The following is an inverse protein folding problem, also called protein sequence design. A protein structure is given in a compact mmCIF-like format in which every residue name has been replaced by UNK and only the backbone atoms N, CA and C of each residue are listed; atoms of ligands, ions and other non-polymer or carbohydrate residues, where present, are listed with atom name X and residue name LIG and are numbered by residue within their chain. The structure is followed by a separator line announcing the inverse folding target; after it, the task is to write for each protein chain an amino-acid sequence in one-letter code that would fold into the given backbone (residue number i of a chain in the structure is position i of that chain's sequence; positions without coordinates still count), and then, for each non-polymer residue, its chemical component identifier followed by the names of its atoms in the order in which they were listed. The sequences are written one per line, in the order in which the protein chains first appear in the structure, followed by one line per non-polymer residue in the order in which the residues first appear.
data_IF_769410409530
#
_entry.id   IF_769410409530
#
_cell.length_a   1.000
_cell.length_b   1.000
_cell.length_c   1.000
_cell.angle_alpha   90.00
_cell.angle_beta   90.00
_cell.angle_gamma   90.00
#
_symmetry.space_group_name_H-M   'P 1'
#
loop_
_entity.id
_entity.type
_entity.pdbx_description
1 polymer ?
#
# COMPACT_ATOMS: atom_id res chain seq x y z
N UNK A 1 0.89 23.89 -9.98
CA UNK A 1 1.45 23.99 -11.63
C UNK A 1 0.78 22.89 -11.93
N UNK A 2 0.07 22.97 -13.41
CA UNK A 2 -1.09 22.35 -14.02
C UNK A 2 0.33 20.92 -14.60
N UNK A 3 -0.29 19.71 -14.44
CA UNK A 3 0.41 18.85 -14.73
C UNK A 3 0.35 18.60 -16.06
N UNK A 4 1.63 18.16 -17.12
CA UNK A 4 1.79 18.01 -18.35
C UNK A 4 1.32 16.53 -18.18
N UNK A 5 0.17 16.37 -19.22
CA UNK A 5 0.01 14.79 -19.23
C UNK A 5 0.67 14.47 -21.09
N UNK A 6 1.56 15.12 -21.46
CA UNK A 6 2.22 14.67 -22.52
C UNK A 6 2.67 14.06 -22.35
N UNK A 7 3.74 14.06 -21.96
CA UNK A 7 3.97 12.37 -21.37
C UNK A 7 4.00 11.32 -21.39
N UNK A 8 2.52 11.30 -20.80
CA UNK A 8 1.97 10.26 -20.64
C UNK A 8 1.20 9.80 -22.00
N UNK A 9 0.31 11.07 -22.65
CA UNK A 9 0.03 10.38 -23.62
C UNK A 9 0.99 10.42 -25.36
N UNK A 10 2.13 10.60 -25.18
CA UNK A 10 3.35 10.07 -26.15
C UNK A 10 3.73 8.63 -26.25
N UNK A 11 3.35 8.10 -24.85
CA UNK A 11 3.76 6.47 -25.18
C UNK A 11 3.09 5.81 -26.52
N UNK A 12 3.89 4.31 -26.42
CA UNK A 12 3.55 3.66 -27.31
C UNK A 12 2.01 3.27 -27.05
N UNK A 13 0.91 2.91 -27.70
CA UNK A 13 -0.40 2.02 -26.96
C UNK A 13 -0.27 0.84 -27.83
N UNK A 14 -1.01 -0.32 -26.40
CA UNK A 14 -1.13 -1.02 -26.92
C UNK A 14 -2.39 -1.48 -28.34
N UNK A 15 -1.85 -2.55 -29.20
CA UNK A 15 -2.93 -2.40 -30.17
C UNK A 15 -3.85 -3.89 -29.91
N UNK A 16 -5.34 -3.48 -30.09
CA UNK A 16 -6.08 -4.81 -30.10
C UNK A 16 -7.25 -4.39 -30.75
N UNK A 17 -8.18 -5.44 -31.57
CA UNK A 17 -8.94 -5.32 -32.01
C UNK A 17 -10.23 -4.26 -31.33
N UNK A 18 -10.82 -4.62 -30.89
CA UNK A 18 -11.92 -3.81 -30.06
C UNK A 18 -11.88 -3.94 -28.77
N UNK A 19 -12.20 -3.12 -28.07
CA UNK A 19 -12.55 -3.61 -26.39
C UNK A 19 -13.64 -3.16 -25.88
N UNK A 20 -14.19 -4.55 -25.21
CA UNK A 20 -15.05 -5.35 -24.79
C UNK A 20 -15.71 -4.61 -23.37
N UNK A 21 -16.65 -3.82 -23.26
CA UNK A 21 -17.19 -3.15 -22.43
C UNK A 21 -17.50 -4.19 -21.56
N UNK A 22 -18.04 -5.33 -21.91
CA UNK A 22 -18.63 -6.76 -21.40
C UNK A 22 -18.10 -7.81 -20.41
N UNK A 23 -16.21 -7.70 -20.46
CA UNK A 23 -15.40 -8.29 -19.94
C UNK A 23 -15.07 -7.29 -18.77
N UNK A 24 -15.49 -6.03 -18.15
CA UNK A 24 -15.12 -5.29 -17.23
C UNK A 24 -15.00 -6.10 -15.80
N UNK A 25 -14.21 -6.25 -15.06
CA UNK A 25 -14.32 -6.91 -13.50
C UNK A 25 -14.97 -6.12 -12.85
N UNK A 26 -15.34 -6.40 -11.54
CA UNK A 26 -16.16 -6.25 -10.74
C UNK A 26 -15.19 -4.40 -10.14
N UNK A 27 -14.49 -4.67 -9.82
CA UNK A 27 -13.10 -3.59 -9.48
C UNK A 27 -13.10 -2.70 -10.47
N UNK A 28 -12.91 -2.74 -11.43
CA UNK A 28 -13.45 -1.41 -13.14
C UNK A 28 -14.79 -0.69 -13.28
N UNK A 29 -14.05 0.28 -13.60
CA UNK A 29 -15.11 1.21 -14.03
C UNK A 29 -14.76 1.51 -15.04
N UNK A 30 -15.94 2.40 -16.03
CA UNK A 30 -15.54 3.25 -17.34
C UNK A 30 -15.23 4.88 -17.39
N UNK A 31 -15.26 5.55 -18.13
CA UNK A 31 -15.56 6.64 -18.23
C UNK A 31 -15.45 6.82 -19.93
N UNK A 32 -16.86 7.20 -20.02
CA UNK A 32 -17.34 6.57 -21.48
C UNK A 32 -17.13 8.14 -22.25
N UNK A 33 -16.45 9.35 -23.30
CA UNK A 33 -16.06 9.70 -24.24
C UNK A 33 -16.76 9.53 -25.58
N UNK A 34 -17.46 10.25 -26.66
CA UNK A 34 -17.41 10.24 -27.80
C UNK A 34 -16.04 9.91 -28.34
N UNK A 35 -16.50 9.32 -29.70
CA UNK A 35 -15.59 9.43 -31.11
C UNK A 35 -14.94 11.08 -31.48
N UNK A 36 -13.32 11.15 -31.20
CA UNK A 36 -12.94 12.39 -31.33
C UNK A 36 -13.32 13.74 -30.79
N UNK A 37 -13.72 12.98 -29.69
CA UNK A 37 -14.08 14.59 -28.57
C UNK A 37 -13.60 13.88 -26.71
N UNK A 38 -13.61 15.00 -26.06
CA UNK A 38 -13.19 14.17 -24.49
C UNK A 38 -14.39 15.34 -23.56
N UNK A 39 -15.49 15.33 -23.97
CA UNK A 39 -16.84 15.23 -23.21
C UNK A 39 -17.25 14.13 -22.45
N UNK A 40 -16.97 14.36 -20.91
CA UNK A 40 -17.44 13.09 -20.18
C UNK A 40 -19.16 13.34 -20.55
N UNK A 41 -19.49 11.49 -20.86
CA UNK A 41 -20.53 11.10 -21.05
C UNK A 41 -21.83 10.74 -19.98
N UNK A 42 -20.67 10.07 -19.00
CA UNK A 42 -21.07 9.58 -17.25
C UNK A 42 -20.91 10.36 -16.27
N UNK A 43 -21.05 11.33 -15.99
CA UNK A 43 -20.19 12.34 -14.98
C UNK A 43 -20.41 12.11 -13.30
N UNK A 44 -21.83 11.20 -13.25
CA UNK A 44 -22.30 10.83 -11.75
C UNK A 44 -21.38 9.34 -11.32
N UNK A 45 -20.36 9.32 -12.05
CA UNK A 45 -19.58 8.14 -11.24
C UNK A 45 -18.60 8.84 -10.96
N UNK A 46 -18.72 10.31 -10.55
CA UNK A 46 -17.36 10.77 -9.91
C UNK A 46 -17.30 10.31 -8.36
N UNK A 47 -18.12 10.31 -8.11
CA UNK A 47 -18.86 9.36 -6.39
C UNK A 47 -17.57 8.44 -6.21
N UNK A 48 -17.74 7.38 -7.04
CA UNK A 48 -17.38 6.27 -7.17
C UNK A 48 -16.04 5.95 -7.26
N UNK A 49 -15.59 7.08 -8.17
CA UNK A 49 -13.48 7.13 -8.46
C UNK A 49 -12.90 7.70 -7.23
N UNK A 50 -13.44 8.71 -6.51
CA UNK A 50 -12.60 9.47 -5.55
C UNK A 50 -12.96 8.50 -3.92
N UNK A 51 -13.92 7.13 -3.91
CA UNK A 51 -14.11 6.79 -2.72
C UNK A 51 -13.10 5.72 -2.94
N UNK A 52 -12.50 5.37 -4.30
CA UNK A 52 -11.43 4.33 -4.05
C UNK A 52 -9.96 4.51 -4.74
N UNK A 53 -9.10 3.96 -4.12
CA UNK A 53 -8.02 3.74 -4.59
C UNK A 53 -7.63 3.17 -5.66
N UNK A 54 -7.62 4.20 -7.08
CA UNK A 54 -7.06 3.84 -8.27
C UNK A 54 -5.78 3.37 -8.22
N UNK A 55 -5.48 2.04 -9.28
CA UNK A 55 -4.38 1.58 -9.41
C UNK A 55 -3.85 1.11 -10.86
N UNK A 56 -4.85 1.77 -11.68
CA UNK A 56 -4.15 1.21 -13.03
C UNK A 56 -5.67 2.52 -14.08
N UNK A 57 -4.99 3.19 -14.80
CA UNK A 57 -5.48 4.00 -15.87
C UNK A 57 -5.25 3.23 -17.28
N UNK A 58 -6.55 3.26 -18.19
CA UNK A 58 -6.08 2.67 -19.61
C UNK A 58 -7.18 4.10 -20.11
N UNK A 59 -6.54 4.18 -21.20
CA UNK A 59 -6.91 5.63 -21.98
C UNK A 59 -7.73 4.66 -23.06
N UNK A 60 -8.85 4.43 -23.43
CA UNK A 60 -9.02 3.27 -24.71
C UNK A 60 -9.47 4.93 -26.25
N UNK A 61 -9.09 4.19 -27.13
CA UNK A 61 -9.26 5.52 -28.20
C UNK A 61 -9.24 4.32 -29.43
N UNK A 62 -9.95 4.82 -31.19
CA UNK A 62 -9.69 3.67 -32.27
C UNK A 62 -8.43 4.50 -32.88
N UNK A 63 -7.26 3.83 -33.45
CA UNK A 63 -6.68 4.37 -34.49
C UNK A 63 -7.12 5.44 -35.66
N UNK A 64 -8.60 5.14 -36.33
CA UNK A 64 -9.02 5.59 -37.47
C UNK A 64 -8.80 6.96 -36.99
N UNK A 65 -8.74 8.00 -37.88
CA UNK A 65 -8.43 9.49 -38.38
C UNK A 65 -9.04 9.69 -39.46
N UNK A 66 -10.00 10.68 -39.61
CA UNK A 66 -10.55 11.26 -41.47
C UNK A 66 -9.60 12.10 -41.38
N UNK A 67 -9.09 12.82 -41.03
CA UNK A 67 -7.98 13.67 -41.42
C UNK A 67 -6.55 13.38 -41.29
N UNK A 68 -5.91 12.98 -41.94
CA UNK A 68 -4.52 12.97 -41.85
C UNK A 68 -3.48 13.71 -40.44
N UNK A 69 -3.77 15.15 -41.02
CA UNK A 69 -3.55 15.88 -39.76
C UNK A 69 -4.30 15.88 -38.48
N UNK A 70 -4.83 15.29 -38.50
CA UNK A 70 -5.30 14.78 -37.01
C UNK A 70 -4.69 14.33 -35.90
N UNK A 71 -4.12 15.43 -34.54
CA UNK A 71 -3.27 15.06 -33.69
C UNK A 71 -3.96 14.12 -32.81
N UNK A 72 -3.82 12.92 -32.58
CA UNK A 72 -4.44 12.29 -31.85
C UNK A 72 -4.16 12.55 -29.75
N UNK A 73 -2.80 12.46 -29.70
CA UNK A 73 -1.88 13.01 -29.08
C UNK A 73 -2.36 14.12 -28.08
N UNK A 74 -2.83 15.64 -28.54
CA UNK A 74 -3.43 16.06 -27.93
C UNK A 74 -4.87 16.50 -27.87
N UNK A 75 -5.64 14.99 -28.56
CA UNK A 75 -7.33 14.89 -28.16
C UNK A 75 -7.03 13.92 -26.43
N UNK A 76 -6.21 13.15 -26.87
CA UNK A 76 -6.19 12.21 -25.35
C UNK A 76 -5.54 13.26 -24.42
N UNK A 77 -4.48 13.96 -24.15
CA UNK A 77 -3.89 15.21 -23.59
C UNK A 77 -5.53 15.91 -23.17
N UNK A 78 -6.24 16.69 -23.65
CA UNK A 78 -7.77 16.69 -23.86
C UNK A 78 -8.77 16.44 -22.53
N UNK A 79 -8.40 14.64 -23.13
CA UNK A 79 -9.29 13.81 -22.65
C UNK A 79 -8.47 13.27 -20.84
N UNK A 80 -7.45 13.83 -20.73
CA UNK A 80 -6.87 13.70 -19.48
C UNK A 80 -7.61 14.61 -18.34
N UNK A 81 -7.09 15.72 -19.09
CA UNK A 81 -7.62 17.40 -18.81
C UNK A 81 -8.66 17.08 -18.05
N UNK A 82 -10.00 16.30 -18.83
CA UNK A 82 -11.44 16.50 -19.02
C UNK A 82 -11.50 15.17 -17.89
N UNK A 83 -11.13 14.48 -17.43
CA UNK A 83 -10.87 13.42 -16.61
C UNK A 83 -10.69 14.44 -15.08
N UNK A 84 -9.54 14.84 -14.98
CA UNK A 84 -8.81 15.32 -13.67
C UNK A 84 -9.97 16.49 -13.14
N UNK A 85 -10.93 17.39 -14.47
CA UNK A 85 -11.07 18.07 -14.08
C UNK A 85 -12.50 17.41 -13.37
N UNK A 86 -13.12 16.03 -13.78
CA UNK A 86 -14.17 15.64 -13.50
C UNK A 86 -13.84 15.06 -11.84
N UNK A 87 -12.51 14.22 -11.64
CA UNK A 87 -11.83 13.66 -10.38
C UNK A 87 -10.53 14.06 -9.90
N UNK A 88 -10.06 15.49 -9.49
CA UNK A 88 -8.85 15.95 -9.32
C UNK A 88 -8.07 15.23 -8.27
N UNK A 89 -8.62 14.18 -7.30
CA UNK A 89 -7.90 13.57 -6.67
C UNK A 89 -6.91 12.67 -7.03
N UNK A 90 -7.74 11.94 -7.80
CA UNK A 90 -6.73 10.77 -8.07
C UNK A 90 -6.02 11.32 -9.22
N UNK A 91 -5.39 12.68 -9.15
CA UNK A 91 -4.11 13.45 -9.70
C UNK A 91 -3.29 14.19 -9.38
N UNK A 92 -3.66 14.00 -7.54
CA UNK A 92 -2.95 15.17 -6.65
C UNK A 92 -1.91 13.74 -6.25
N UNK A 93 -1.66 13.02 -6.65
CA UNK A 93 -1.04 11.92 -6.51
C UNK A 93 -1.18 10.87 -7.38
N UNK A 94 -0.39 10.64 -8.34
CA UNK A 94 -0.29 9.16 -9.36
C UNK A 94 0.51 8.31 -9.37
N UNK A 95 -0.44 7.39 -7.92
CA UNK A 95 0.53 6.13 -7.54
C UNK A 95 -0.13 4.90 -8.70
N UNK A 96 -1.07 5.16 -9.51
CA UNK A 96 -1.83 4.22 -10.63
C UNK A 96 -0.49 4.33 -12.14
N UNK A 97 -0.55 2.63 -12.67
CA UNK A 97 0.17 2.72 -14.15
C UNK A 97 -0.87 3.21 -15.12
N UNK A 98 -0.66 3.32 -16.05
CA UNK A 98 -1.11 4.02 -17.20
C UNK A 98 -0.87 3.42 -18.60
N UNK A 99 -1.91 2.91 -19.45
CA UNK A 99 -2.04 2.46 -20.37
C UNK A 99 -2.80 3.11 -21.24
N UNK A 100 -2.08 3.21 -22.73
CA UNK A 100 -3.03 3.90 -24.12
C UNK A 100 -3.16 2.44 -24.44
N UNK A 101 -5.00 2.22 -24.79
CA UNK A 101 -5.53 1.09 -25.79
C UNK A 101 -6.08 1.88 -27.10
N UNK A 102 -4.86 1.30 -28.32
CA UNK A 102 -5.82 1.98 -29.52
C UNK A 102 -6.45 0.61 -30.03
N UNK A 103 -7.62 1.19 -30.87
CA UNK A 103 -8.62 -0.10 -31.72
C UNK A 103 -8.12 -0.19 -32.77
N UNK A 104 -8.16 -0.97 -33.25
CA UNK A 104 -7.79 -1.36 -34.75
C UNK A 104 -9.18 -1.67 -35.98
N UNK A 105 -10.08 -2.32 -35.42
CA UNK A 105 -11.40 -2.54 -36.10
C UNK A 105 -12.19 -1.43 -36.91
N UNK A 106 -12.13 -0.26 -36.44
CA UNK A 106 -12.69 0.48 -36.86
C UNK A 106 -11.82 1.36 -38.16
N UNK A 107 -12.76 0.86 -39.07
CA UNK A 107 -12.36 2.18 -40.57
C UNK A 107 -12.84 3.04 -41.02
N UNK A 108 -14.21 3.48 -40.66
CA UNK A 108 -14.78 4.64 -40.75
C UNK A 108 -15.47 5.16 -39.28
N UNK A 109 -15.92 6.47 -39.54
CA UNK A 109 -16.56 7.43 -38.73
C UNK A 109 -17.62 6.80 -38.22
N UNK A 110 -18.64 6.23 -38.91
CA UNK A 110 -19.56 4.84 -38.56
C UNK A 110 -19.48 4.19 -37.58
N UNK A 111 -18.45 3.34 -38.00
CA UNK A 111 -17.75 2.21 -37.26
C UNK A 111 -17.17 2.82 -36.46
N UNK A 112 -16.08 3.64 -36.53
CA UNK A 112 -15.83 3.59 -34.75
C UNK A 112 -16.75 4.80 -33.85
N UNK A 113 -17.46 5.34 -34.03
CA UNK A 113 -18.39 6.29 -33.48
C UNK A 113 -19.15 5.11 -32.41
N UNK A 114 -19.38 3.75 -33.26
CA UNK A 114 -19.61 2.46 -32.18
C UNK A 114 -18.99 1.96 -30.99
N UNK A 115 -17.66 2.30 -31.11
CA UNK A 115 -16.73 1.71 -30.42
C UNK A 115 -16.66 2.64 -29.15
N UNK A 116 -15.65 1.94 -28.01
CA UNK A 116 -15.85 2.53 -26.67
C UNK A 116 -14.46 3.35 -26.94
N UNK A 117 -14.75 4.80 -26.78
CA UNK A 117 -14.11 5.70 -26.28
C UNK A 117 -14.09 6.35 -24.86
N UNK A 118 -12.81 6.60 -24.25
CA UNK A 118 -12.39 7.21 -23.33
C UNK A 118 -11.35 6.72 -21.87
N UNK A 119 -12.19 6.23 -20.51
CA UNK A 119 -11.22 5.67 -19.79
C UNK A 119 -11.65 4.33 -19.33
N UNK A 120 -10.96 3.36 -18.98
CA UNK A 120 -11.04 2.22 -17.80
C UNK A 120 -10.31 2.55 -16.93
N UNK A 121 -11.15 2.78 -15.60
CA UNK A 121 -10.14 2.83 -14.30
C UNK A 121 -10.41 1.38 -13.64
N UNK A 122 -9.46 0.77 -12.84
CA UNK A 122 -9.02 -0.24 -12.07
C UNK A 122 -8.90 -0.14 -10.56
N UNK A 123 -9.52 0.04 -9.85
CA UNK A 123 -9.66 0.02 -8.42
C UNK A 123 -8.41 -1.34 -7.85
N UNK A 124 -8.22 -0.63 -6.59
CA UNK A 124 -7.51 -1.81 -5.56
C UNK A 124 -9.15 -2.52 -4.97
N UNK A 125 -9.39 -3.47 -4.83
CA UNK A 125 -10.47 -4.22 -4.25
C UNK A 125 -10.41 -3.84 -2.87
N UNK A 126 -11.67 -3.76 -2.29
CA UNK A 126 -12.09 -3.34 -0.73
C UNK A 126 -11.70 -4.32 -0.06
N UNK A 127 -11.24 -4.69 0.85
CA UNK A 127 -11.46 -6.26 1.80
C UNK A 127 -13.41 -6.07 2.67
N UNK A 128 -13.03 -7.72 2.50
CA UNK A 128 -14.83 -7.83 3.46
C UNK A 128 -14.46 -8.50 4.74
N UNK A 129 -15.51 -7.88 5.38
CA UNK A 129 -15.64 -8.33 6.83
C UNK A 129 -14.75 -10.50 6.69
N UNK A 130 -15.45 -10.84 5.99
CA UNK A 130 -14.61 -12.42 6.11
C UNK A 130 -13.11 -12.43 5.85
N UNK A 131 -12.79 -11.64 4.70
CA UNK A 131 -11.42 -11.27 4.62
C UNK A 131 -10.77 -11.00 5.13
N UNK A 132 -11.19 -9.86 6.06
CA UNK A 132 -10.45 -9.76 7.84
C UNK A 132 -10.58 -10.15 8.41
N UNK A 133 -11.42 -10.86 8.79
CA UNK A 133 -11.54 -12.09 9.51
C UNK A 133 -10.59 -13.26 9.58
N UNK A 134 -10.73 -13.77 8.35
CA UNK A 134 -9.55 -14.55 7.95
C UNK A 134 -8.10 -14.24 8.03
N UNK A 135 -7.49 -12.73 7.61
CA UNK A 135 -6.65 -12.41 8.14
C UNK A 135 -5.90 -12.27 9.29
N UNK A 136 -6.76 -11.74 9.84
CA UNK A 136 -6.86 -11.94 11.53
C UNK A 136 -6.65 -13.13 12.29
N UNK A 137 -7.33 -14.20 11.49
CA UNK A 137 -7.25 -15.93 11.90
C UNK A 137 -5.96 -15.98 11.48
N UNK A 138 -5.24 -16.26 10.70
CA UNK A 138 -3.90 -16.28 10.01
C UNK A 138 -2.67 -15.38 10.64
N UNK A 139 -2.94 -14.20 11.15
CA UNK A 139 -1.36 -13.38 11.80
C UNK A 139 -1.60 -13.91 12.98
N UNK A 140 -3.04 -14.55 13.78
CA UNK A 140 -2.54 -15.41 15.10
C UNK A 140 -2.04 -16.75 15.37
N UNK A 141 -2.47 -17.53 14.25
CA UNK A 141 -1.83 -18.50 13.54
C UNK A 141 -0.19 -18.49 13.71
N UNK A 142 -0.20 -17.64 12.89
CA UNK A 142 1.58 -16.87 12.56
C UNK A 142 2.31 -16.56 13.67
N UNK A 143 1.45 -16.04 14.91
CA UNK A 143 1.94 -15.82 15.86
C UNK A 143 2.32 -17.31 17.11
N UNK A 144 1.34 -18.18 17.01
CA UNK A 144 1.58 -19.29 17.73
C UNK A 144 2.64 -20.01 17.00
N UNK A 145 2.51 -20.56 15.52
CA UNK A 145 3.85 -21.08 14.98
C UNK A 145 5.23 -20.81 15.34
N UNK A 146 5.55 -19.14 15.14
CA UNK A 146 6.62 -18.24 15.40
C UNK A 146 7.12 -18.74 16.91
N UNK A 147 6.21 -18.60 18.02
CA UNK A 147 6.46 -19.24 19.77
C UNK A 147 6.89 -20.90 19.38
N UNK A 148 6.06 -21.55 18.93
CA UNK A 148 6.58 -22.76 18.99
C UNK A 148 7.78 -23.36 18.13
N UNK A 149 8.14 -22.38 17.21
CA UNK A 149 9.37 -22.27 16.69
C UNK A 149 10.55 -22.01 17.47
N UNK A 150 10.36 -20.83 18.29
CA UNK A 150 11.31 -20.40 19.29
C UNK A 150 11.53 -21.36 20.35
N UNK A 151 10.35 -22.27 21.27
CA UNK A 151 10.17 -22.97 21.97
C UNK A 151 11.30 -24.26 21.60
N UNK A 152 10.68 -25.01 20.13
CA UNK A 152 11.86 -25.80 19.63
C UNK A 152 13.29 -25.13 19.42
N UNK A 153 13.33 -24.15 18.54
CA UNK A 153 15.07 -23.49 18.88
C UNK A 153 15.71 -23.60 20.13
N UNK A 154 14.78 -23.25 21.17
CA UNK A 154 15.82 -22.97 22.34
C UNK A 154 15.99 -24.49 23.16
N UNK A 155 14.71 -24.89 22.94
CA UNK A 155 14.82 -26.89 23.88
C UNK A 155 15.38 -27.70 22.04
N UNK A 156 16.77 -27.36 22.17
CA UNK A 156 17.08 -28.17 21.12
C UNK A 156 17.39 -29.83 21.67
N UNK A 157 16.80 -30.07 22.36
CA UNK A 157 16.93 -31.64 22.71
C UNK A 157 16.20 -32.05 22.59
N UNK A 158 14.70 -31.75 22.18
CA UNK A 158 13.24 -32.22 21.78
C UNK A 158 13.47 -32.70 20.70
N UNK A 159 14.49 -34.05 19.89
CA UNK A 159 14.05 -34.37 19.06
C UNK A 159 12.99 -35.63 19.04
N UNK A 160 12.21 -35.77 18.01
CA UNK A 160 11.02 -36.42 18.19
C UNK A 160 12.06 -37.91 17.06
N UNK A 161 11.93 -39.28 17.72
CA UNK A 161 12.65 -39.96 16.90
C UNK A 161 11.29 -41.46 16.63
N UNK A 162 11.84 -42.16 16.04
CA UNK A 162 11.36 -43.42 15.68
C UNK A 162 12.28 -44.24 15.73
N UNK A 163 11.81 -45.46 16.44
CA UNK A 163 13.11 -46.33 16.88
C UNK A 163 12.54 -47.64 15.10
N UNK A 164 13.34 -48.09 14.58
CA UNK A 164 13.23 -49.01 13.34
C UNK A 164 14.17 -50.00 14.03
N UNK A 165 13.49 -51.59 14.60
CA UNK A 165 13.85 -52.44 14.37
C UNK A 165 14.06 -53.44 13.05
N UNK A 166 15.25 -54.06 13.22
CA UNK A 166 15.55 -55.26 12.39
C UNK A 166 16.44 -56.44 13.07
N UNK A 167 16.72 -57.64 12.63
CA UNK A 167 16.77 -58.39 12.89
C UNK A 167 18.24 -58.85 12.15
N UNK A 168 19.48 -58.93 13.09
CA UNK A 168 20.27 -59.34 12.57
C UNK A 168 21.16 -60.91 13.07
N UNK A 169 21.56 -61.67 12.24
CA UNK A 169 21.61 -63.19 12.34
C UNK A 169 22.61 -63.68 13.51
N UNK A 170 23.50 -63.03 13.65
CA UNK A 170 24.54 -63.07 14.69
C UNK A 170 24.03 -62.17 16.19
N UNK A 171 23.41 -60.99 16.30
CA UNK A 171 23.70 -60.41 16.82
C UNK A 171 21.77 -60.19 17.93
N UNK A 172 21.08 -60.76 16.96
CA UNK A 172 19.60 -60.54 17.04
C UNK A 172 19.13 -59.11 16.75
N UNK A 173 17.98 -58.73 17.75
CA UNK A 173 17.09 -57.67 17.25
C UNK A 173 18.01 -56.68 17.57
N UNK A 174 18.12 -55.34 16.44
CA UNK A 174 18.87 -54.27 16.42
C UNK A 174 17.57 -52.79 16.50
N UNK A 175 17.73 -52.02 17.16
CA UNK A 175 17.01 -51.27 17.16
C UNK A 175 17.87 -49.82 16.67
N UNK A 176 17.48 -48.74 15.54
CA UNK A 176 17.73 -47.77 15.42
C UNK A 176 17.21 -46.55 15.62
N UNK A 177 17.50 -45.68 16.43
CA UNK A 177 17.41 -44.71 17.05
C UNK A 177 17.23 -43.67 15.73
N UNK A 178 16.15 -43.03 14.96
CA UNK A 178 16.46 -42.23 14.11
C UNK A 178 15.62 -40.84 14.55
N UNK A 179 16.40 -39.74 14.69
CA UNK A 179 16.24 -38.82 15.34
C UNK A 179 15.89 -37.63 13.93
N UNK A 180 14.47 -36.83 14.47
CA UNK A 180 14.18 -35.79 13.49
C UNK A 180 13.90 -34.24 13.98
N UNK A 181 14.70 -33.73 13.74
CA UNK A 181 14.08 -32.17 14.37
C UNK A 181 12.66 -32.01 14.26
N UNK A 182 11.89 -30.77 15.64
CA UNK A 182 10.81 -30.84 15.54
C UNK A 182 10.52 -29.47 14.62
N UNK A 183 9.35 -30.40 13.38
CA UNK A 183 9.25 -29.04 12.35
C UNK A 183 7.73 -28.25 12.32
N UNK A 184 7.96 -27.22 13.36
CA UNK A 184 6.42 -26.03 12.99
C UNK A 184 6.29 -26.19 11.49
N UNK A 185 4.88 -26.39 11.43
CA UNK A 185 4.59 -26.63 9.99
C UNK A 185 4.26 -24.97 9.56
N UNK A 186 4.97 -24.57 8.66
CA UNK A 186 4.60 -23.20 8.22
C UNK A 186 3.15 -22.84 7.89
N UNK A 187 2.64 -21.84 8.38
CA UNK A 187 1.22 -20.88 8.08
C UNK A 187 1.25 -20.64 6.52
N UNK A 188 0.29 -21.29 5.60
CA UNK A 188 0.53 -20.77 4.09
C UNK A 188 -0.06 -19.33 3.88
N UNK A 189 0.20 -18.23 3.32
CA UNK A 189 -0.24 -17.10 2.91
C UNK A 189 -1.62 -17.39 2.51
N UNK A 190 -2.78 -16.73 3.39
CA UNK A 190 -4.35 -16.82 2.68
C UNK A 190 -4.38 -16.25 1.12
N UNK A 191 -5.21 -17.36 0.39
CA UNK A 191 -5.31 -16.59 -0.94
C UNK A 191 -6.23 -15.84 -1.83
N UNK A 192 -6.59 -14.89 -0.76
CA UNK A 192 -7.46 -13.99 -0.77
C UNK A 192 -7.03 -12.76 -1.15
N UNK A 193 -5.84 -12.50 -1.16
CA UNK A 193 -4.90 -11.45 -1.74
C UNK A 193 -5.36 -10.63 -3.16
N UNK A 194 -5.86 -9.59 -3.09
CA UNK A 194 -5.59 -9.17 -4.66
C UNK A 194 -4.34 -9.46 -5.63
N UNK A 195 -3.51 -9.68 -4.90
CA UNK A 195 -2.02 -9.46 -5.56
C UNK A 195 -1.35 -10.50 -4.64
N UNK A 196 -1.48 -11.87 -4.83
CA UNK A 196 -0.51 -12.88 -4.60
C UNK A 196 1.53 -12.43 -4.45
N UNK A 197 1.37 -11.89 -5.43
CA UNK A 197 3.42 -10.96 -5.57
C UNK A 197 3.32 -10.44 -4.20
N UNK A 198 2.50 -9.38 -3.83
CA UNK A 198 2.85 -8.64 -2.28
C UNK A 198 3.13 -9.67 -1.17
N UNK A 199 2.98 -10.97 -1.38
CA UNK A 199 3.71 -12.00 -0.29
C UNK A 199 5.62 -12.06 -0.57
N UNK A 200 5.78 -11.54 -1.18
CA UNK A 200 7.16 -11.19 -1.76
C UNK A 200 8.04 -10.44 -1.24
N UNK A 201 6.75 -9.18 -1.24
CA UNK A 201 7.17 -7.74 -0.65
C UNK A 201 8.30 -8.12 0.94
N UNK A 202 9.20 -7.01 0.67
CA UNK A 202 9.72 -7.35 2.41
C UNK A 202 10.29 -5.93 2.16
N UNK A 203 9.32 -4.96 2.15
CA UNK A 203 9.33 -3.48 2.63
C UNK A 203 9.12 -3.15 4.02
N UNK A 204 9.17 -3.91 4.96
CA UNK A 204 9.02 -3.75 6.45
C UNK A 204 10.23 -4.30 7.00
N UNK A 205 10.49 -5.46 6.39
CA UNK A 205 11.69 -6.43 6.82
C UNK A 205 13.26 -5.83 6.58
N UNK A 206 13.01 -5.29 5.31
CA UNK A 206 14.22 -4.74 4.67
C UNK A 206 14.42 -2.78 5.87
N UNK A 207 13.34 -2.41 5.71
CA UNK A 207 13.65 -1.06 6.22
C UNK A 207 14.11 -1.19 8.07
N UNK A 208 13.71 -2.00 8.41
CA UNK A 208 14.18 -2.33 9.77
C UNK A 208 15.20 -3.16 10.06
N UNK A 209 15.64 -3.65 9.12
CA UNK A 209 17.08 -4.39 8.87
C UNK A 209 18.04 -3.48 8.70
N UNK A 210 17.86 -2.59 7.93
CA UNK A 210 18.60 -1.35 7.78
C UNK A 210 18.50 -0.16 9.12
N UNK A 211 17.69 -0.20 9.73
CA UNK A 211 17.46 0.95 10.58
C UNK A 211 18.11 0.16 12.14
N UNK A 212 19.05 -0.07 12.77
CA UNK A 212 19.28 -0.87 13.71
C UNK A 212 19.26 0.40 14.74
N UNK A 213 19.12 1.86 14.35
CA UNK A 213 19.63 3.08 15.82
C UNK A 213 18.57 3.18 16.72
N UNK A 214 17.56 3.37 15.95
CA UNK A 214 16.06 3.61 16.54
C UNK A 214 15.76 2.95 17.80
N UNK A 215 15.31 3.55 18.85
CA UNK A 215 15.47 3.49 20.70
C UNK A 215 14.24 4.44 20.97
N UNK A 216 13.95 3.24 22.05
CA UNK A 216 12.80 4.29 23.07
C UNK A 216 11.61 4.71 22.07
N UNK A 217 10.89 4.12 21.31
CA UNK A 217 9.61 4.29 20.03
C UNK A 217 8.62 3.89 20.56
N UNK A 218 7.88 4.40 20.09
CA UNK A 218 5.98 4.22 19.88
C UNK A 218 6.39 3.59 18.26
N UNK A 219 5.37 2.37 18.06
CA UNK A 219 4.98 1.66 16.55
C UNK A 219 4.03 1.83 16.54
N UNK A 220 3.46 2.38 15.49
CA UNK A 220 2.53 3.08 15.11
C UNK A 220 2.05 2.20 13.37
N UNK A 221 0.68 1.60 13.67
CA UNK A 221 0.98 1.25 12.64
C UNK A 221 -0.51 0.98 11.82
N UNK A 222 -0.58 1.13 10.06
CA UNK A 222 -2.27 0.86 9.69
C UNK A 222 -2.37 -0.58 9.36
N UNK A 223 -3.37 -1.12 10.22
CA UNK A 223 -4.39 -2.15 9.93
C UNK A 223 -5.25 -2.50 8.95
N UNK A 224 -5.73 -1.78 7.99
CA UNK A 224 -6.88 -1.65 7.35
C UNK A 224 -6.63 -2.48 6.18
N UNK A 225 -7.17 -2.97 5.28
CA UNK A 225 -7.12 -4.20 4.27
C UNK A 225 -6.72 -3.72 3.10
N UNK A 226 -5.77 -2.34 3.06
CA UNK A 226 -4.96 -2.65 1.87
C UNK A 226 -3.48 -2.97 2.58
N UNK A 227 -3.14 -2.94 3.91
CA UNK A 227 -1.77 -3.37 4.85
C UNK A 227 -1.83 -4.92 4.96
N UNK A 228 -2.93 -5.45 4.38
CA UNK A 228 -3.10 -7.25 4.14
C UNK A 228 -1.82 -7.78 3.90
N UNK A 229 -1.37 -7.40 3.09
CA UNK A 229 -0.05 -7.82 2.29
C UNK A 229 1.23 -7.35 3.35
N UNK A 230 1.46 -6.36 4.20
CA UNK A 230 2.85 -5.90 4.76
C UNK A 230 2.25 -6.40 6.28
N UNK A 231 0.56 -6.93 6.86
CA UNK A 231 0.86 -7.14 8.63
C UNK A 231 1.36 -8.31 8.99
N UNK A 232 1.72 -9.39 7.91
CA UNK A 232 2.38 -10.31 8.43
C UNK A 232 4.21 -10.15 8.57
N UNK A 233 4.56 -9.46 8.05
CA UNK A 233 6.12 -8.77 7.83
C UNK A 233 5.89 -7.82 9.19
N UNK A 234 5.01 -6.77 9.09
CA UNK A 234 4.73 -5.94 10.38
C UNK A 234 5.10 -6.86 11.71
N UNK A 235 4.21 -8.50 11.82
CA UNK A 235 3.99 -9.23 13.05
C UNK A 235 4.90 -9.59 13.00
N UNK A 236 5.77 -10.06 12.15
CA UNK A 236 7.43 -11.01 12.44
C UNK A 236 8.52 -10.11 12.91
N UNK A 237 8.39 -8.84 12.35
CA UNK A 237 8.92 -7.62 12.85
C UNK A 237 8.59 -7.28 14.14
N UNK A 238 7.66 -6.88 14.57
CA UNK A 238 7.17 -6.90 16.17
C UNK A 238 7.47 -8.06 17.01
N UNK A 239 7.29 -9.29 16.85
CA UNK A 239 7.70 -9.97 17.52
C UNK A 239 9.66 -9.64 18.15
N UNK A 240 10.41 -9.47 16.84
CA UNK A 240 11.68 -9.57 17.04
C UNK A 240 11.98 -8.08 18.48
N UNK A 241 11.17 -6.81 18.07
CA UNK A 241 10.94 -5.79 18.46
C UNK A 241 10.68 -6.35 20.20
N UNK A 242 9.36 -7.00 20.94
CA UNK A 242 8.58 -7.33 21.76
C UNK A 242 9.92 -8.15 22.64
N UNK A 243 10.59 -9.03 22.55
CA UNK A 243 12.09 -9.45 22.51
C UNK A 243 13.03 -8.58 23.22
N UNK A 244 13.47 -7.84 22.46
CA UNK A 244 14.31 -6.75 22.59
C UNK A 244 14.11 -5.32 23.21
N UNK A 245 13.13 -5.33 23.60
CA UNK A 245 12.38 -4.30 24.18
C UNK A 245 12.36 -2.50 24.14
N UNK A 246 12.91 -2.10 22.90
CA UNK A 246 12.88 -1.38 22.21
C UNK A 246 11.79 -0.26 22.00
N UNK A 247 10.89 -1.29 21.25
CA UNK A 247 9.37 -0.58 21.61
C UNK A 247 8.87 -0.50 22.68
N UNK A 248 8.16 0.67 22.88
CA UNK A 248 7.44 0.61 24.23
C UNK A 248 6.10 0.45 24.00
N UNK A 249 5.26 0.67 23.63
CA UNK A 249 4.41 0.46 22.92
C UNK A 249 3.83 0.45 21.57
N UNK A 250 3.12 -0.70 20.88
CA UNK A 250 2.29 -0.61 19.44
C UNK A 250 0.80 0.09 19.85
N UNK A 251 0.65 0.53 18.49
CA UNK A 251 -0.71 1.30 18.06
C UNK A 251 -1.28 0.75 17.03
N UNK A 252 -2.64 0.84 16.35
CA UNK A 252 -3.25 -0.12 15.69
C UNK A 252 -4.37 1.12 15.04
N UNK A 253 -4.05 1.09 13.95
CA UNK A 253 -5.37 1.78 13.25
C UNK A 253 -6.13 1.32 12.39
N UNK A 254 -7.42 1.69 11.99
CA UNK A 254 -8.33 1.09 10.93
C UNK A 254 -9.08 1.93 10.44
N UNK A 255 -9.16 3.38 10.51
CA UNK A 255 -9.85 4.40 9.77
C UNK A 255 -11.56 4.10 10.75
N UNK A 256 -11.45 4.19 11.72
CA UNK A 256 -12.97 4.30 12.42
C UNK A 256 -13.41 3.48 12.92
N UNK A 257 -13.26 1.99 12.68
CA UNK A 257 -14.29 1.18 13.25
C UNK A 257 -15.43 0.52 12.24
N UNK A 258 -15.14 0.71 10.89
CA UNK A 258 -16.45 0.93 9.93
C UNK A 258 -17.28 2.00 10.21
N UNK A 259 -16.84 3.12 10.68
CA UNK A 259 -17.78 4.39 10.69
C UNK A 259 -17.81 4.73 9.53
N UNK A 260 -18.97 5.37 8.52
CA UNK A 260 -19.35 5.92 7.55
C UNK A 260 -18.54 7.30 7.36
N UNK A 261 -18.02 7.17 6.24
CA UNK A 261 -17.16 8.47 5.72
C UNK A 261 -17.66 9.47 5.71
N UNK A 262 -19.33 9.86 5.93
CA UNK A 262 -19.43 11.28 6.16
C UNK A 262 -19.59 11.65 7.30
N UNK A 263 -19.13 10.86 8.50
CA UNK A 263 -19.25 11.13 9.94
C UNK A 263 -17.45 10.80 10.10
N UNK A 264 -16.61 10.13 9.75
CA UNK A 264 -15.18 10.02 10.03
C UNK A 264 -14.57 12.32 9.88
N UNK A 265 -14.19 12.87 10.97
CA UNK A 265 -13.59 14.00 10.88
C UNK A 265 -12.13 13.76 11.71
N UNK A 266 -11.60 14.81 11.06
CA UNK A 266 -10.38 14.90 12.01
C UNK A 266 -9.83 15.03 12.91
N UNK A 267 -9.11 13.89 13.53
CA UNK A 267 -8.84 13.59 15.19
C UNK A 267 -10.18 13.25 16.28
N UNK A 268 -10.81 12.88 15.32
CA UNK A 268 -11.83 12.08 15.92
C UNK A 268 -12.53 10.89 14.91
N UNK A 269 -12.01 10.05 14.08
CA UNK A 269 -12.20 9.14 13.37
C UNK A 269 -12.49 8.00 14.34
N UNK A 270 -11.67 8.34 15.49
CA UNK A 270 -11.59 6.44 16.42
C UNK A 270 -10.77 5.33 15.62
N UNK A 271 -11.08 4.27 15.86
CA UNK A 271 -10.59 2.80 15.57
C UNK A 271 -9.21 2.68 15.80
N UNK A 272 -8.31 3.47 16.96
CA UNK A 272 -7.14 3.49 17.46
C UNK A 272 -7.02 2.53 18.46
N UNK A 273 -6.54 1.50 18.39
CA UNK A 273 -5.63 0.22 19.52
C UNK A 273 -4.65 0.62 19.88
N UNK A 274 -3.86 0.77 21.17
CA UNK A 274 -3.16 0.66 21.94
C UNK A 274 -2.68 -0.19 22.79
N UNK A 275 -1.37 -1.11 22.62
CA UNK A 275 -1.01 -2.22 23.43
C UNK A 275 0.26 -1.68 23.67
N UNK A 276 0.27 -1.94 25.49
CA UNK A 276 1.77 -1.79 25.83
C UNK A 276 2.60 -2.89 25.38
N UNK A 277 3.80 -3.03 25.18
CA UNK A 277 5.05 -4.27 24.70
C UNK A 277 5.65 -4.97 25.80
N UNK A 278 4.39 -5.86 26.59
CA UNK A 278 4.27 -6.16 27.46
C UNK A 278 5.04 -8.58 26.88
N UNK A 279 4.28 -8.13 25.94
CA UNK A 279 4.45 -9.69 25.57
C UNK A 279 3.64 -9.98 24.00
N UNK A 280 4.24 -10.67 23.19
CA UNK A 280 3.78 -10.97 21.56
C UNK A 280 2.22 -10.99 21.88
N UNK A 281 1.20 -11.97 22.51
CA UNK A 281 0.18 -12.08 22.60
C UNK A 281 -0.92 -11.18 22.77
N UNK A 282 -0.04 -10.15 23.91
CA UNK A 282 -0.85 -8.77 23.75
C UNK A 282 -0.74 -7.68 22.58
N UNK A 283 0.17 -7.69 22.44
CA UNK A 283 0.25 -6.80 20.86
C UNK A 283 -0.69 -7.59 19.50
N UNK A 284 -0.69 -8.58 19.52
CA UNK A 284 -1.38 -9.35 18.39
C UNK A 284 -2.71 -9.42 18.60
N UNK A 285 -3.46 -9.40 19.61
CA UNK A 285 -4.98 -9.25 20.18
C UNK A 285 -5.12 -8.36 19.63
N UNK A 286 -4.50 -7.00 20.10
CA UNK A 286 -4.67 -5.59 20.18
C UNK A 286 -4.73 -5.43 18.31
N UNK A 287 -3.86 -5.68 17.89
CA UNK A 287 -4.11 -5.69 16.18
C UNK A 287 -5.01 -6.11 15.65
N UNK A 288 -5.35 -7.77 15.88
CA UNK A 288 -6.87 -8.67 15.16
C UNK A 288 -7.67 -7.76 15.59
N UNK A 289 -7.79 -7.26 16.94
CA UNK A 289 -9.04 -6.60 17.23
C UNK A 289 -9.21 -5.49 16.45
N UNK A 290 -8.04 -4.92 16.05
CA UNK A 290 -8.11 -3.51 15.70
C UNK A 290 -8.56 -3.88 13.97
N UNK A 291 -8.25 -4.94 13.17
CA UNK A 291 -8.59 -5.44 11.66
C UNK A 291 -10.04 -6.01 11.61
N UNK A 292 -10.50 -6.68 12.84
CA UNK A 292 -11.76 -7.29 12.96
C UNK A 292 -12.93 -6.03 13.15
N UNK A 293 -12.47 -4.95 13.82
CA UNK A 293 -13.59 -3.97 14.11
C UNK A 293 -13.66 -2.57 12.74
N UNK A 294 -12.28 -3.17 11.48
CA UNK A 294 -12.69 -2.17 10.35
C UNK A 294 -11.55 -2.61 9.84
N UNK A 295 -12.10 -2.14 8.09
CA UNK A 295 -11.21 -1.86 6.84
C UNK A 295 -10.49 -0.87 6.47
N UNK A 296 -10.78 0.40 6.93
CA UNK A 296 -10.23 1.54 6.28
C UNK A 296 -11.93 2.09 5.80
N UNK A 297 -12.82 2.02 6.14
CA UNK A 297 -14.03 2.36 4.74
C UNK A 297 -14.12 2.68 3.47
N UNK A 298 -13.43 2.64 2.93
CA UNK A 298 -13.31 2.67 1.77
C UNK A 298 -13.07 3.73 1.17
N UNK A 299 -12.28 4.70 1.77
CA UNK A 299 -12.10 6.03 1.50
C UNK A 299 -10.57 5.95 1.03
N UNK A 300 -9.90 7.33 0.20
CA UNK A 300 -8.46 7.15 -0.09
C UNK A 300 -8.17 7.91 0.84
N UNK A 301 -8.39 7.96 2.29
CA UNK A 301 -7.74 8.35 3.65
C UNK A 301 -7.87 7.87 5.01
N UNK A 302 -6.93 8.18 6.03
CA UNK A 302 -7.02 7.32 6.81
C UNK A 302 -6.15 8.23 8.61
N UNK A 303 -6.24 7.26 9.12
CA UNK A 303 -5.98 8.21 10.28
C UNK A 303 -4.84 8.43 11.11
N UNK A 304 -3.72 8.68 10.30
CA UNK A 304 -2.35 7.97 11.03
C UNK A 304 -2.11 9.19 11.95
N UNK A 305 -2.23 11.01 11.75
CA UNK A 305 -1.98 11.26 12.69
C UNK A 305 -2.82 11.50 14.04
N UNK A 306 -4.02 11.14 14.18
CA UNK A 306 -5.16 10.88 15.41
C UNK A 306 -4.13 9.33 16.02
N UNK A 307 -3.92 8.24 15.40
CA UNK A 307 -3.20 7.37 16.04
C UNK A 307 -1.82 7.51 16.55
N UNK A 308 -1.11 8.58 16.23
CA UNK A 308 0.26 8.66 16.33
C UNK A 308 -0.07 9.31 17.35
N UNK A 309 -0.87 10.60 17.90
CA UNK A 309 -1.16 11.20 18.92
C UNK A 309 -1.77 10.51 20.40
N UNK A 310 -2.48 9.64 20.00
CA UNK A 310 -3.25 8.65 20.84
C UNK A 310 -2.55 7.98 21.27
N UNK A 311 -1.29 7.38 20.61
CA UNK A 311 -0.26 6.57 21.03
C UNK A 311 0.68 7.28 22.14
N UNK A 312 1.13 8.69 21.61
CA UNK A 312 1.63 10.00 22.59
C UNK A 312 0.76 10.04 23.72
N UNK A 313 0.05 10.02 24.15
CA UNK A 313 -0.81 10.04 25.42
C UNK A 313 -0.16 8.51 26.34
N UNK A 314 -0.26 7.58 25.97
CA UNK A 314 -0.08 6.45 26.74
C UNK A 314 1.85 6.70 26.80
N UNK A 315 2.66 6.84 26.04
CA UNK A 315 4.04 7.43 25.80
C UNK A 315 4.37 8.56 25.46
N UNK A 316 4.24 9.42 26.47
CA UNK A 316 4.62 10.67 26.00
C UNK A 316 6.34 10.79 26.37
N UNK A 317 7.38 9.71 26.26
CA UNK A 317 8.56 9.46 27.00
C UNK A 317 9.40 8.85 25.71
N UNK A 318 8.58 8.86 24.42
CA UNK A 318 9.28 8.19 23.63
C UNK A 318 9.90 9.46 22.83
N UNK A 319 11.22 8.94 22.46
CA UNK A 319 12.04 9.86 21.72
C UNK A 319 11.89 10.19 20.28
N UNK A 320 11.17 8.62 20.20
CA UNK A 320 10.88 8.03 18.17
C UNK A 320 9.74 7.72 18.20
N UNK A 321 9.29 8.17 16.60
CA UNK A 321 7.64 7.22 16.18
C UNK A 321 8.17 6.35 15.02
N UNK A 322 7.59 5.03 14.92
CA UNK A 322 7.57 4.58 13.27
C UNK A 322 6.26 4.18 13.02
N UNK A 323 5.76 4.78 11.97
CA UNK A 323 4.69 4.79 11.28
C UNK A 323 5.05 3.44 10.24
N UNK A 324 4.29 2.70 10.59
CA UNK A 324 3.96 2.11 9.15
C UNK A 324 2.58 1.98 8.20
N UNK A 325 3.10 2.39 7.35
CA UNK A 325 1.13 2.96 6.30
C UNK A 325 1.68 2.44 5.11
N UNK A 326 0.44 2.68 4.56
CA UNK A 326 -0.06 2.43 3.22
C UNK A 326 0.16 3.76 2.05
N UNK A 327 1.45 3.48 1.11
CA UNK A 327 1.90 4.82 0.39
C UNK A 327 0.24 5.03 -0.77
N UNK A 328 -0.65 4.61 -0.93
CA UNK A 328 -1.70 4.93 -1.58
C UNK A 328 -2.92 5.30 -1.13
N UNK A 329 -2.67 5.52 0.44
CA UNK A 329 -3.53 6.49 1.33
C UNK A 329 -3.11 7.60 1.46
N UNK A 330 -4.06 8.58 1.81
CA UNK A 330 -3.68 10.24 2.44
C UNK A 330 -3.82 10.14 4.03
N UNK A 331 -3.88 11.20 4.65
CA UNK A 331 -3.85 11.11 6.02
C UNK A 331 -5.12 12.44 6.03
N UNK A 332 -6.18 11.56 6.54
CA UNK A 332 -7.18 12.34 6.85
C UNK A 332 -7.04 13.95 7.85
N UNK A 333 -5.89 13.72 8.53
CA UNK A 333 -5.85 14.14 9.63
C UNK A 333 -4.22 15.02 9.12
N UNK A 334 -4.16 15.08 7.85
CA UNK A 334 -3.02 16.09 7.59
C UNK A 334 -3.00 17.40 8.32
N UNK A 335 -3.89 18.16 8.15
CA UNK A 335 -3.67 19.15 8.52
C UNK A 335 -3.12 19.56 9.96
N UNK A 336 -3.16 18.38 10.88
CA UNK A 336 -2.79 18.64 12.11
C UNK A 336 -1.43 17.63 12.26
N UNK A 337 -0.60 17.69 11.51
CA UNK A 337 1.04 16.53 11.65
C UNK A 337 1.78 17.54 12.49
N UNK A 338 0.96 19.16 12.42
CA UNK A 338 1.61 19.99 13.39
C UNK A 338 2.05 20.22 15.31
N UNK A 339 1.31 19.28 15.25
CA UNK A 339 0.99 18.93 16.53
C UNK A 339 2.09 17.41 17.42
N UNK A 340 2.21 17.40 16.27
CA UNK A 340 3.99 15.75 16.58
C UNK A 340 4.61 16.80 16.43
N UNK A 341 5.27 17.07 18.15
CA UNK A 341 7.01 17.51 18.20
C UNK A 341 7.81 16.13 17.99
N UNK A 342 7.63 14.76 18.01
CA UNK A 342 8.91 13.99 18.14
C UNK A 342 9.09 13.16 16.54
N UNK A 343 10.31 12.98 16.28
CA UNK A 343 10.42 12.33 14.81
C UNK A 343 9.58 11.13 14.33
N UNK A 344 8.76 11.40 13.38
CA UNK A 344 8.27 10.15 12.74
C UNK A 344 8.95 9.52 11.53
N UNK A 345 9.48 8.37 12.01
CA UNK A 345 10.30 7.35 10.93
C UNK A 345 9.25 6.78 10.01
N UNK A 346 8.70 7.11 8.93
CA UNK A 346 7.42 6.42 8.15
C UNK A 346 8.30 5.17 7.31
N UNK A 347 7.51 4.03 7.42
CA UNK A 347 8.26 3.17 6.95
C UNK A 347 7.01 3.07 5.50
N UNK A 348 7.23 2.90 4.53
CA UNK A 348 5.96 3.23 3.70
C UNK A 348 5.71 2.50 2.47
N UNK A 349 4.59 1.38 2.71
CA UNK A 349 4.52 -0.28 1.36
C UNK A 349 3.84 0.37 0.90
N UNK A 350 3.59 -0.14 -0.52
CA UNK A 350 3.28 -0.42 -1.68
C UNK A 350 4.23 1.01 -2.51
N UNK A 351 5.34 1.61 -1.73
CA UNK A 351 5.89 2.53 -2.44
C UNK A 351 7.13 2.61 -4.04
N UNK A 352 6.89 1.44 -4.26
CA UNK A 352 7.34 1.34 -6.10
C UNK A 352 7.25 2.22 -7.05
N UNK A 353 6.17 2.62 -7.45
CA UNK A 353 6.33 4.39 -8.34
C UNK A 353 6.31 5.37 -7.72
N UNK A 354 6.14 5.61 -7.15
CA UNK A 354 6.31 6.94 -6.26
C UNK A 354 6.00 6.93 -4.73
N UNK A 355 6.33 7.75 -3.76
CA UNK A 355 5.72 8.21 -2.70
C UNK A 355 4.93 9.07 -2.36
N UNK A 356 3.82 8.91 -1.64
CA UNK A 356 2.75 10.01 -1.05
C UNK A 356 3.89 11.17 -0.30
N UNK A 357 3.56 12.53 -1.20
CA UNK A 357 3.91 13.77 -0.35
C UNK A 357 3.53 14.13 1.12
N UNK A 358 2.31 13.49 1.32
CA UNK A 358 2.20 14.10 2.85
C UNK A 358 3.31 13.08 3.78
N UNK A 359 3.42 12.18 3.77
CA UNK A 359 4.17 11.07 4.47
C UNK A 359 5.96 11.88 4.58
N UNK A 360 6.38 12.46 3.42
CA UNK A 360 7.45 13.14 3.30
C UNK A 360 7.56 14.62 4.02
N UNK A 361 6.32 15.09 3.83
CA UNK A 361 5.74 16.39 4.72
C UNK A 361 5.94 16.42 6.03
N UNK A 362 5.29 15.06 6.68
CA UNK A 362 5.17 14.74 7.97
C UNK A 362 6.61 14.19 8.39
N UNK A 363 7.43 13.57 7.69
CA UNK A 363 8.55 13.14 8.10
C UNK A 363 10.01 14.40 7.98
N UNK A 364 9.56 14.98 7.04
CA UNK A 364 10.32 16.22 7.30
C UNK A 364 9.71 17.69 8.20
N UNK A 365 8.69 17.92 8.72
CA UNK A 365 7.89 18.59 10.02
C UNK A 365 8.75 17.91 11.20
N UNK A 366 8.42 16.53 11.47
CA UNK A 366 8.95 16.09 12.80
C UNK A 366 10.69 15.55 12.65
N UNK A 367 11.49 15.90 11.70
CA UNK A 367 12.71 15.77 11.80
C UNK A 367 12.85 13.93 11.82
N UNK A 368 12.09 13.45 11.47
CA UNK A 368 12.25 12.10 11.06
C UNK A 368 12.65 11.42 9.39
N UNK A 369 11.88 10.30 8.96
CA UNK A 369 12.73 9.77 8.10
C UNK A 369 11.74 9.24 6.93
N UNK A 370 11.84 8.51 5.61
CA UNK A 370 10.78 7.72 5.30
C UNK A 370 11.67 6.38 4.75
N UNK A 371 10.74 5.65 4.59
CA UNK A 371 11.85 4.25 3.97
C UNK A 371 11.30 3.35 3.10
N UNK A 372 11.55 3.03 2.04
CA UNK A 372 10.91 2.09 0.96
C UNK A 372 11.19 1.12 1.20
N UNK A 373 11.05 0.28 0.01
CA UNK A 373 11.28 -1.23 0.10
C UNK A 373 13.10 -1.25 -0.45
N UNK A 374 13.69 -0.09 -0.92
CA UNK A 374 15.12 -0.10 -1.24
C UNK A 374 15.86 1.15 -0.96
N UNK A 375 15.18 2.27 -0.09
CA UNK A 375 15.79 3.43 0.12
C UNK A 375 15.42 4.15 1.42
N UNK A 376 16.23 5.04 1.67
CA UNK A 376 15.93 5.64 3.47
C UNK A 376 16.26 6.99 3.12
N UNK A 377 15.00 7.87 3.08
CA UNK A 377 15.18 9.13 3.11
C UNK A 377 15.31 9.56 3.88
N UNK A 378 16.76 10.22 4.22
CA UNK A 378 17.14 11.31 5.55
C UNK A 378 17.13 12.32 5.26
N UNK A 379 17.51 13.07 6.42
CA UNK A 379 17.89 14.81 6.53
C UNK A 379 16.84 15.34 5.58
N UNK A 380 15.41 15.31 5.53
CA UNK A 380 14.33 16.09 4.55
C UNK A 380 14.17 17.49 5.40
N UNK A 381 14.14 17.97 6.85
CA UNK A 381 13.91 19.02 6.90
C UNK A 381 15.66 20.00 6.12
N UNK A 382 16.39 19.47 5.48
CA UNK A 382 17.83 20.53 4.99
C UNK A 382 17.20 21.19 3.62
N UNK A 383 16.27 20.18 2.95
CA UNK A 383 15.78 20.17 1.65
C UNK A 383 14.84 22.43 1.50
N UNK A 384 16.28 23.08 0.48
CA UNK A 384 15.80 23.91 0.56
C UNK A 384 14.39 24.68 -0.39
N UNK A 385 13.51 25.70 -0.42
CA UNK A 385 12.74 25.98 -0.99
C UNK A 385 13.35 26.06 -2.30
N UNK A 386 12.48 25.44 -3.77
CA UNK A 386 12.51 25.67 -4.83
C UNK A 386 13.73 24.57 -5.05
N UNK A 387 14.12 23.29 -4.10
CA UNK A 387 15.06 22.46 -4.28
C UNK A 387 14.45 21.49 -4.69
N UNK A 388 15.02 20.51 -5.74
CA UNK A 388 14.52 18.89 -6.10
C UNK A 388 15.45 17.78 -5.28
N UNK A 389 14.53 16.44 -5.07
CA UNK A 389 15.23 15.74 -4.66
C UNK A 389 14.57 14.48 -5.56
N UNK A 390 15.89 13.44 -5.56
CA UNK A 390 15.49 12.43 -6.57
C UNK A 390 15.23 11.33 -5.02
N UNK A 391 14.15 10.55 -5.35
CA UNK A 391 14.12 9.29 -4.35
C UNK A 391 13.57 8.05 -5.53
N UNK A 392 14.19 6.79 -5.42
CA UNK A 392 14.40 6.04 -6.60
C UNK A 392 14.80 6.51 -7.71
N UNK A 393 13.48 6.17 -8.92
CA UNK A 393 13.47 6.83 -10.12
C UNK A 393 12.72 8.07 -10.42
N UNK A 394 12.25 8.45 -9.21
CA UNK A 394 11.11 9.79 -8.76
C UNK A 394 11.90 11.06 -8.30
N UNK A 395 11.37 12.02 -9.17
CA UNK A 395 11.44 13.42 -8.76
C UNK A 395 10.64 14.33 -8.00
N UNK A 396 11.05 15.08 -6.94
CA UNK A 396 10.13 15.76 -6.21
C UNK A 396 10.65 17.03 -5.88
N UNK A 397 9.95 18.55 -5.80
CA UNK A 397 10.32 19.66 -5.61
C UNK A 397 9.81 20.10 -4.23
N UNK A 398 10.66 20.43 -3.61
CA UNK A 398 9.48 21.39 -2.25
C UNK A 398 9.56 22.85 -2.52
N UNK A 399 8.40 22.97 -2.50
CA UNK A 399 7.95 24.08 -3.09
C UNK A 399 6.66 24.87 -2.42
N UNK A 400 6.58 25.74 -1.45
CA UNK A 400 5.49 26.75 -0.67
C UNK A 400 5.05 25.97 0.43
N UNK A 401 5.90 25.07 1.24
CA UNK A 401 5.86 24.90 2.51
C UNK A 401 6.19 22.85 2.65
N UNK A 402 5.54 22.56 0.99
CA UNK A 402 5.47 21.07 0.52
C UNK A 402 6.18 20.83 -0.03
N UNK A 403 6.45 19.34 -0.16
CA UNK A 403 6.74 18.51 -1.48
C UNK A 403 5.53 18.49 -2.35
N UNK A 404 6.31 18.61 -3.75
CA UNK A 404 5.07 18.28 -4.93
C UNK A 404 5.91 16.97 -5.61
N UNK A 405 5.38 16.23 -6.09
CA UNK A 405 5.68 15.09 -7.39
C UNK A 405 5.69 16.21 -8.38
N UNK A 406 6.97 16.08 -9.15
CA UNK A 406 7.44 16.19 -10.29
C UNK A 406 7.07 15.10 -11.46
N UNK A 407 6.30 15.51 -12.01
CA UNK A 407 6.29 14.47 -13.12
C UNK A 407 6.83 14.68 -14.68
N UNK A 408 7.86 14.43 -14.30
CA UNK A 408 8.92 14.77 -15.71
C UNK A 408 9.51 13.39 -16.00
N UNK A 409 8.98 13.21 -17.38
CA UNK A 409 10.29 11.41 -17.89
C UNK A 409 11.67 12.33 -17.66
N UNK A 410 12.36 11.58 -16.95
CA UNK A 410 13.82 11.14 -17.10
C UNK A 410 13.75 10.16 -18.11
N UNK A 411 14.10 10.64 -19.06
CA UNK A 411 14.95 9.47 -20.51
C UNK A 411 14.91 7.95 -20.26
N UNK A 412 13.59 7.51 -21.07
CA UNK A 412 13.76 6.16 -21.25
C UNK A 412 13.69 6.08 -22.93
N UNK A 413 14.15 5.78 -23.46
CA UNK A 413 14.64 6.05 -24.79
C UNK A 413 16.13 6.73 -24.64
N UNK A 414 17.45 6.06 -24.18
CA UNK A 414 18.92 6.45 -24.74
C UNK A 414 19.03 5.17 -24.77
#
# INVERSE_FOLDING_TARGET
MAQSFDAMVSIEPNYQNEFNLASLKENQLFISMPFAKQTVLNPEQKKKINEKVLIKLELVYTKYRKASSFNQIKLNESRLIALQKLAPLIFENRFWDFDLISQTNGNSRNECDKMFHGFVLTFRPNSTPNTLDLEANYLENLAVALYQQDSVDADNKNRKYVIKTHYDLKIGYLHDTIWFKDTVKPVPPPDFFYNQTLYKDSTVLNAFDRNTIWKNFIVVTDVTGSMSPYSAQVFVWLKAQAQNKKAAYFVFFNDGDQKESAKKKPLETKGVYVAENKDLETVIKAATKCMRNGSGGGENLENDVEAIIEGLKYYPNADEIILVADNYESMRDYEYFDKIKKPVHVILCGSENRINIQYLNLARQTKGTVHTVKSDVMNLQNIKEGEHLFIDENEYLYQNGKFHAVYSLLDKYK
#
